data_IF_425718990363
#
_entry.id   IF_425718990363
#
_cell.length_a   1.000
_cell.length_b   1.000
_cell.length_c   1.000
_cell.angle_alpha   90.00
_cell.angle_beta   90.00
_cell.angle_gamma   90.00
#
_symmetry.space_group_name_H-M   'P 1'
#
loop_
_entity.id
_entity.type
_entity.pdbx_description
1 polymer ?
#
# COMPACT_ATOMS: atom_id res chain seq x y z
N UNK A 1 15.74 6.38 -3.04
CA UNK A 1 15.13 5.34 -3.05
C UNK A 1 13.23 5.59 -2.52
N UNK A 2 12.63 6.97 -2.90
CA UNK A 2 11.56 7.59 -3.25
C UNK A 2 11.35 8.49 -3.93
N UNK A 3 12.48 8.61 -5.36
CA UNK A 3 12.53 9.85 -6.14
C UNK A 3 11.46 9.77 -6.75
N UNK A 4 11.01 8.22 -7.53
CA UNK A 4 9.14 8.23 -8.13
C UNK A 4 8.30 8.67 -7.54
N UNK A 5 8.21 8.89 -6.08
CA UNK A 5 7.44 9.35 -4.83
C UNK A 5 7.28 11.01 -4.86
N UNK A 6 8.36 11.70 -5.12
CA UNK A 6 8.76 13.14 -4.76
C UNK A 6 7.61 13.87 -5.24
N UNK A 7 7.04 13.17 -6.50
CA UNK A 7 6.31 14.88 -7.55
C UNK A 7 4.80 14.67 -6.60
N UNK A 8 4.38 13.42 -5.60
CA UNK A 8 3.10 13.61 -5.31
C UNK A 8 3.27 13.77 -3.61
N UNK A 9 4.31 13.67 -3.02
CA UNK A 9 4.77 13.44 -1.72
C UNK A 9 4.21 14.87 -1.32
N UNK A 10 4.21 15.67 -1.68
CA UNK A 10 3.63 17.17 -1.15
C UNK A 10 2.01 17.33 -0.82
N UNK A 11 1.34 15.72 -1.58
CA UNK A 11 -0.14 15.80 -1.97
C UNK A 11 -0.73 14.52 -0.53
N UNK A 12 0.64 14.23 0.11
CA UNK A 12 0.06 12.89 0.98
C UNK A 12 0.24 14.30 2.25
N UNK A 13 -0.85 13.41 2.83
CA UNK A 13 -0.96 14.03 4.40
C UNK A 13 0.23 13.65 5.61
N UNK A 14 0.35 14.69 6.52
CA UNK A 14 1.92 14.70 6.90
C UNK A 14 2.22 13.29 7.80
N UNK A 15 0.67 12.23 8.34
CA UNK A 15 1.21 11.14 8.81
C UNK A 15 1.11 10.46 7.78
N UNK A 16 0.71 10.31 6.58
CA UNK A 16 1.27 9.72 5.52
C UNK A 16 2.96 9.53 5.47
N UNK A 17 3.07 10.88 4.92
CA UNK A 17 4.49 11.48 4.65
C UNK A 17 5.14 10.61 6.19
N UNK A 18 5.22 10.81 6.71
CA UNK A 18 6.06 10.02 8.27
C UNK A 18 5.61 8.78 8.35
N UNK A 19 5.03 8.17 7.84
CA UNK A 19 5.00 6.90 8.31
C UNK A 19 6.14 6.15 6.98
N UNK A 20 6.27 6.85 5.75
CA UNK A 20 6.90 6.54 4.60
C UNK A 20 8.23 6.47 5.23
N UNK A 21 8.23 7.89 5.78
CA UNK A 21 9.85 8.64 5.72
C UNK A 21 10.52 7.83 7.05
N UNK A 22 9.52 6.66 8.32
CA UNK A 22 9.99 5.63 9.23
C UNK A 22 10.33 4.72 7.89
N UNK A 23 9.13 4.17 7.35
CA UNK A 23 9.41 3.33 6.56
C UNK A 23 11.02 3.30 6.11
N UNK A 24 11.22 4.17 5.33
CA UNK A 24 12.57 4.79 4.63
C UNK A 24 13.69 4.61 5.35
N UNK A 25 13.47 4.79 7.02
CA UNK A 25 14.70 4.93 7.92
C UNK A 25 15.02 3.73 8.43
N UNK A 26 14.23 2.87 8.14
CA UNK A 26 14.18 1.17 8.72
C UNK A 26 14.40 0.47 7.66
N UNK A 27 14.11 1.11 6.57
CA UNK A 27 14.92 -0.09 5.19
C UNK A 27 15.70 -0.61 5.52
N UNK A 28 17.02 0.15 5.64
CA UNK A 28 18.61 -0.58 5.81
C UNK A 28 18.00 -1.79 7.20
N UNK A 29 17.64 -1.42 7.50
CA UNK A 29 17.77 -2.55 8.78
C UNK A 29 16.30 -3.45 8.52
N UNK A 30 15.69 -3.58 7.47
CA UNK A 30 14.83 -4.90 7.18
C UNK A 30 15.24 -5.95 6.68
N UNK A 31 14.69 -6.93 6.89
CA UNK A 31 14.58 -8.18 6.16
C UNK A 31 14.87 -7.69 4.46
N UNK A 32 15.72 -9.22 3.52
CA UNK A 32 15.40 -8.84 2.34
C UNK A 32 13.75 -9.03 1.77
N UNK A 33 13.01 -9.73 2.22
CA UNK A 33 11.99 -9.75 1.72
C UNK A 33 10.87 -8.90 1.92
N UNK A 34 11.06 -8.15 2.69
CA UNK A 34 10.67 -6.67 3.37
C UNK A 34 11.10 -5.35 2.59
N UNK A 35 12.53 -5.54 2.15
CA UNK A 35 12.63 -4.76 1.62
C UNK A 35 11.49 -4.78 0.27
N UNK A 36 12.32 -5.87 -0.69
CA UNK A 36 11.52 -6.09 -1.50
C UNK A 36 9.81 -5.91 -1.63
N UNK A 37 9.11 -6.34 -1.23
CA UNK A 37 7.54 -5.77 -0.20
C UNK A 37 7.79 -4.57 -0.51
N UNK A 38 8.61 -3.63 0.23
CA UNK A 38 8.49 -2.25 0.12
C UNK A 38 8.91 -1.32 -1.15
N UNK A 39 9.63 -1.88 -1.75
CA UNK A 39 10.18 -1.08 -3.04
C UNK A 39 8.90 -1.35 -4.10
N UNK A 40 8.18 -2.89 -4.01
CA UNK A 40 7.27 -3.08 -5.06
C UNK A 40 6.16 -2.28 -4.38
N UNK A 41 5.43 -2.02 -3.59
CA UNK A 41 4.73 -1.31 -2.75
C UNK A 41 5.00 0.21 -3.23
N UNK A 42 6.19 1.22 -3.28
CA UNK A 42 6.81 2.16 -3.73
C UNK A 42 6.54 2.35 -5.02
N UNK A 43 6.92 1.24 -5.87
CA UNK A 43 6.38 0.81 -7.20
C UNK A 43 4.49 1.00 -7.72
N UNK A 44 3.95 0.38 -7.23
CA UNK A 44 2.42 0.45 -7.41
C UNK A 44 1.76 1.59 -6.89
N UNK A 45 2.22 2.52 -6.37
CA UNK A 45 1.78 3.81 -5.46
C UNK A 45 2.38 4.72 -6.81
N UNK A 46 3.62 4.51 -6.84
CA UNK A 46 3.70 5.35 -8.48
C UNK A 46 3.46 5.44 -9.66
N UNK A 47 2.96 4.05 -9.67
CA UNK A 47 2.09 3.71 -10.73
C UNK A 47 0.23 4.64 -10.54
N UNK A 48 0.43 4.33 -9.88
CA UNK A 48 -1.40 5.07 -9.38
C UNK A 48 -1.83 6.76 -9.86
N UNK A 49 -2.67 6.65 -10.75
CA UNK A 49 -2.86 7.98 -10.65
C UNK A 49 -3.78 9.52 -9.64
N UNK A 50 -3.59 9.98 -9.79
CA UNK A 50 -4.09 11.23 -8.90
C UNK A 50 -5.58 10.54 -8.51
N UNK A 51 -6.26 9.98 -9.21
CA UNK A 51 -7.68 9.51 -8.73
C UNK A 51 -7.95 8.80 -7.82
N UNK A 52 -7.18 7.46 -8.78
CA UNK A 52 -6.64 6.32 -7.95
C UNK A 52 -6.33 6.22 -6.84
N UNK A 53 -5.32 6.97 -6.02
CA UNK A 53 -4.36 7.28 -4.83
C UNK A 53 -5.75 8.09 -3.92
N UNK A 54 -6.69 8.83 -4.09
CA UNK A 54 -7.61 9.69 -3.87
C UNK A 54 -8.99 8.28 -3.59
N UNK A 55 -9.17 7.47 -4.31
CA UNK A 55 -10.02 6.56 -3.94
C UNK A 55 -9.59 5.49 -2.57
N UNK A 56 -7.88 5.33 -2.77
CA UNK A 56 -7.15 4.43 -1.92
C UNK A 56 -7.62 5.12 -0.74
N UNK A 57 -7.62 6.44 -0.77
CA UNK A 57 -7.24 7.36 0.84
C UNK A 57 -9.07 7.46 1.17
N UNK A 58 -9.63 7.32 0.49
CA UNK A 58 -11.31 7.26 0.93
C UNK A 58 -11.66 5.92 1.85
N UNK A 59 -11.27 4.64 0.72
CA UNK A 59 -10.96 3.99 1.35
C UNK A 59 -10.14 3.24 2.20
N UNK A 60 -9.24 3.97 2.66
CA UNK A 60 -8.51 4.08 4.10
C UNK A 60 -9.42 4.53 5.52
N UNK A 61 -9.77 5.68 5.04
CA UNK A 61 -10.17 6.51 5.98
C UNK A 61 -11.49 6.22 6.23
N UNK A 62 -11.84 5.29 5.16
CA UNK A 62 -13.35 4.64 6.36
C UNK A 62 -12.96 3.25 6.81
N UNK A 63 -11.91 2.43 5.98
CA UNK A 63 -11.31 1.54 7.45
C UNK A 63 -10.89 1.81 8.24
N UNK A 64 -9.96 2.92 8.52
CA UNK A 64 -9.73 3.29 10.02
C UNK A 64 -11.01 4.18 10.60
N UNK A 65 -12.13 4.08 10.14
CA UNK A 65 -13.14 4.39 11.35
C UNK A 65 -14.07 3.08 11.87
N UNK A 66 -13.38 1.93 10.94
CA UNK A 66 -13.78 0.70 11.67
C UNK A 66 -13.55 0.34 12.90
N UNK A 67 -14.24 -0.42 13.26
CA UNK A 67 -13.82 -1.08 14.80
C UNK A 67 -12.90 -2.26 14.07
N UNK A 68 -11.41 -2.17 15.28
CA UNK A 68 -10.36 -3.24 14.63
C UNK A 68 -11.10 -5.02 14.52
N UNK A 69 -11.92 -5.43 15.33
CA UNK A 69 -12.39 -6.48 14.58
C UNK A 69 -12.90 -6.36 13.57
N UNK A 70 -13.33 -5.58 12.54
CA UNK A 70 -14.17 -5.23 11.05
C UNK A 70 -12.28 -5.33 10.34
N UNK A 71 -11.73 -4.47 10.71
CA UNK A 71 -10.59 -4.00 10.03
C UNK A 71 -9.86 -5.33 9.68
N UNK A 72 -9.96 -6.65 11.08
CA UNK A 72 -9.52 -7.97 10.90
C UNK A 72 -9.97 -8.50 9.81
N UNK A 73 -11.18 -8.44 9.70
CA UNK A 73 -12.05 -9.05 8.60
C UNK A 73 -11.73 -8.93 7.08
N UNK A 74 -11.43 -7.15 7.19
CA UNK A 74 -11.08 -7.21 5.95
C UNK A 74 -10.14 -7.30 5.08
N UNK A 75 -9.16 -7.43 6.42
CA UNK A 75 -7.76 -8.21 6.07
C UNK A 75 -7.59 -9.39 5.36
N UNK A 76 -7.72 -10.29 6.52
CA UNK A 76 -8.49 -12.03 5.96
C UNK A 76 -8.92 -11.79 4.97
N UNK A 77 -9.79 -11.30 4.37
CA UNK A 77 -10.51 -11.56 2.81
C UNK A 77 -10.02 -10.90 1.91
N UNK A 78 -8.75 -9.98 2.15
CA UNK A 78 -8.24 -9.62 1.54
C UNK A 78 -6.88 -10.21 1.42
N UNK A 79 -6.56 -10.90 2.12
CA UNK A 79 -5.33 -12.19 1.89
C UNK A 79 -5.41 -13.56 1.32
N UNK A 80 -7.46 -14.00 1.88
CA UNK A 80 -7.91 -14.91 0.99
C UNK A 80 -7.91 -14.65 -0.65
N UNK A 81 -8.33 -13.15 -1.09
CA UNK A 81 -8.35 -12.64 -2.37
C UNK A 81 -7.44 -12.73 -2.81
N UNK A 82 -5.58 -12.51 -2.12
CA UNK A 82 -4.55 -12.74 -2.72
C UNK A 82 -3.92 -13.62 -2.79
N UNK A 83 -4.40 -14.80 -2.24
CA UNK A 83 -3.67 -16.12 -2.05
C UNK A 83 -4.95 -17.44 -2.37
N UNK A 84 -5.40 -16.53 -3.05
CA UNK A 84 -6.43 -16.92 -3.86
C UNK A 84 -5.47 -16.76 -5.43
N UNK A 85 -5.10 -18.22 -5.93
CA UNK A 85 -4.50 -18.55 -7.17
C UNK A 85 -5.23 -17.42 -8.06
N UNK A 86 -4.61 -16.26 -9.25
CA UNK A 86 -4.71 -16.27 -9.84
C UNK A 86 -6.10 -17.26 -10.46
N UNK A 87 -7.15 -16.84 -10.73
CA UNK A 87 -7.83 -17.83 -11.55
C UNK A 87 -7.77 -17.43 -12.87
N UNK A 88 -7.00 -18.64 -13.91
CA UNK A 88 -6.08 -18.70 -15.27
C UNK A 88 -6.81 -17.40 -15.75
N UNK A 89 -6.41 -16.14 -16.38
CA UNK A 89 -6.78 -16.16 -17.68
C UNK A 89 -6.91 -17.07 -18.66
N UNK A 90 -8.21 -16.80 -19.26
CA UNK A 90 -8.76 -17.63 -20.46
C UNK A 90 -8.04 -18.28 -21.25
N UNK A 91 -7.63 -19.42 -21.73
CA UNK A 91 -7.56 -20.25 -22.87
C UNK A 91 -8.07 -19.82 -24.11
N UNK A 92 -8.09 -19.71 -25.01
CA UNK A 92 -8.80 -19.95 -25.96
C UNK A 92 -8.68 -21.12 -26.65
#
# INVERSE_FOLDING_TARGET
>A
MLQPLQKDWDKLPGYQQQRLQSAARQYPKMQPIQQERFQERIRDWASMTPAQRKAARESFQGMKKLPPSKQHELRERWLERRAAPEAPKTPQ
#
